data_IF_494495624107
#
_entry.id   IF_494495624107
#
_cell.length_a   1.000
_cell.length_b   1.000
_cell.length_c   1.000
_cell.angle_alpha   90.00
_cell.angle_beta   90.00
_cell.angle_gamma   90.00
#
_symmetry.space_group_name_H-M   'P 1'
#
loop_
_entity.id
_entity.type
_entity.pdbx_description
1 polymer ?
#
# COMPACT_ATOMS: atom_id res chain seq x y z
N UNK A 1 12.62 -17.16 26.84
CA UNK A 1 12.43 -16.71 25.18
C UNK A 1 10.78 -16.08 25.51
N UNK A 2 11.03 -14.70 25.66
CA UNK A 2 9.55 -13.68 25.04
C UNK A 2 8.68 -14.57 23.86
N UNK A 3 7.79 -15.25 24.34
CA UNK A 3 7.07 -15.71 23.79
C UNK A 3 6.21 -14.69 22.69
N UNK A 4 6.72 -14.63 21.40
CA UNK A 4 6.86 -13.72 20.69
C UNK A 4 5.80 -14.00 19.77
N UNK A 5 4.37 -14.24 20.11
CA UNK A 5 2.79 -14.46 19.80
C UNK A 5 2.81 -13.41 18.40
N UNK A 6 3.44 -13.61 17.02
CA UNK A 6 3.01 -13.32 15.65
C UNK A 6 1.54 -13.37 15.22
N UNK A 7 0.82 -12.75 15.56
CA UNK A 7 -0.03 -12.73 14.44
C UNK A 7 -0.04 -12.74 13.04
N UNK A 8 0.13 -13.92 12.45
CA UNK A 8 0.25 -14.22 11.08
C UNK A 8 -0.86 -14.01 10.06
N UNK A 9 -2.42 -14.19 11.13
CA UNK A 9 -3.50 -13.48 10.08
C UNK A 9 -3.64 -11.92 10.15
N UNK A 10 -3.41 -11.22 11.12
CA UNK A 10 -3.26 -9.99 11.17
C UNK A 10 -2.09 -9.59 10.11
N UNK A 11 -1.28 -10.16 9.93
CA UNK A 11 -0.04 -9.91 8.56
C UNK A 11 -0.33 -9.90 7.45
N UNK A 12 -0.98 -11.38 7.27
CA UNK A 12 -2.06 -11.65 6.10
C UNK A 12 -3.02 -10.35 5.64
N UNK A 13 -3.73 -10.15 6.61
CA UNK A 13 -4.98 -9.21 6.26
C UNK A 13 -4.47 -7.95 5.82
N UNK A 14 -3.56 -7.37 6.55
CA UNK A 14 -2.84 -5.94 6.36
C UNK A 14 -2.39 -5.96 5.19
N UNK A 15 -1.58 -6.98 4.69
CA UNK A 15 -0.96 -7.12 3.66
C UNK A 15 -1.88 -6.93 2.47
N UNK A 16 -2.60 -7.56 2.42
CA UNK A 16 -4.03 -7.54 1.61
C UNK A 16 -4.77 -5.90 1.23
N UNK A 17 -4.96 -5.69 2.36
CA UNK A 17 -5.80 -4.39 2.87
C UNK A 17 -4.87 -3.32 2.00
N UNK A 18 -3.75 -3.32 2.59
CA UNK A 18 -2.64 -2.13 1.78
C UNK A 18 -2.58 -2.33 0.53
N UNK A 19 -2.40 -3.32 0.04
CA UNK A 19 -2.51 -3.70 -1.62
C UNK A 19 -4.23 -3.18 -2.66
N UNK A 20 -5.34 -3.30 -1.84
CA UNK A 20 -6.33 -2.78 -2.10
C UNK A 20 -6.26 -1.28 -1.94
N UNK A 21 -5.86 -0.50 -1.00
CA UNK A 21 -5.84 0.27 -0.70
C UNK A 21 -4.57 1.10 -1.91
N UNK A 22 -3.72 1.04 -2.13
CA UNK A 22 -3.03 0.84 -3.44
C UNK A 22 -3.97 0.91 -4.93
N UNK A 23 -3.91 0.14 -4.76
CA UNK A 23 -5.13 0.17 -6.42
C UNK A 23 -6.29 0.94 -6.09
N UNK A 24 -7.25 1.30 -5.28
CA UNK A 24 -8.41 2.02 -5.31
C UNK A 24 -7.57 3.45 -6.08
N UNK A 25 -6.36 3.38 -5.28
CA UNK A 25 -5.85 5.14 -5.17
C UNK A 25 -4.86 5.18 -6.63
N UNK A 26 -4.07 3.84 -6.77
CA UNK A 26 -3.59 3.82 -8.52
C UNK A 26 -4.74 3.86 -9.92
N UNK A 27 -5.98 3.82 -9.30
CA UNK A 27 -7.36 3.66 -10.52
C UNK A 27 -7.67 4.89 -10.62
N UNK A 28 -7.79 5.91 -9.55
CA UNK A 28 -8.16 7.09 -9.75
C UNK A 28 -7.14 7.89 -10.89
N UNK A 29 -8.01 7.95 -11.98
CA UNK A 29 -7.25 8.47 -13.64
C UNK A 29 -6.92 10.09 -13.63
N UNK A 30 -6.27 10.47 -14.54
CA UNK A 30 -6.40 11.55 -14.92
C UNK A 30 -6.98 12.49 -15.46
N UNK A 31 -7.68 13.21 -14.06
CA UNK A 31 -8.50 13.87 -14.42
C UNK A 31 -8.75 15.58 -14.45
N UNK A 32 -7.25 16.26 -14.31
CA UNK A 32 -6.61 17.41 -15.02
C UNK A 32 -7.44 17.89 -16.59
N UNK A 33 -7.46 17.37 -17.42
CA UNK A 33 -7.77 17.93 -18.65
C UNK A 33 -9.26 18.38 -18.62
N UNK A 34 -10.09 17.46 -18.31
CA UNK A 34 -11.42 17.09 -17.91
C UNK A 34 -11.51 18.88 -16.93
N UNK A 35 -11.09 18.71 -15.84
CA UNK A 35 -11.38 19.58 -15.21
C UNK A 35 -11.17 21.22 -15.42
N UNK A 36 -10.17 21.24 -16.21
CA UNK A 36 -8.95 22.45 -16.61
C UNK A 36 -9.99 23.06 -17.70
N UNK A 37 -10.66 22.07 -18.92
CA UNK A 37 -11.11 22.29 -19.74
C UNK A 37 -12.85 22.95 -19.54
N UNK A 38 -13.60 22.50 -18.08
CA UNK A 38 -14.60 23.04 -17.75
C UNK A 38 -14.69 23.70 -17.41
N UNK A 39 -13.88 24.91 -16.87
CA UNK A 39 -13.59 25.97 -16.52
C UNK A 39 -13.79 27.06 -17.30
N UNK A 40 -14.00 28.17 -17.40
CA UNK A 40 -13.60 29.17 -18.48
C UNK A 40 -12.88 30.35 -18.03
N UNK A 41 -12.94 30.49 -16.59
CA UNK A 41 -12.49 31.76 -16.33
C UNK A 41 -10.99 31.55 -15.93
N UNK A 42 -10.24 32.18 -16.25
CA UNK A 42 -8.37 32.63 -16.24
C UNK A 42 -8.07 32.12 -14.84
N UNK A 43 -8.48 32.37 -13.59
CA UNK A 43 -7.95 32.58 -12.72
C UNK A 43 -8.22 31.61 -11.53
N UNK A 44 -9.67 31.04 -12.08
CA UNK A 44 -10.13 29.54 -11.54
C UNK A 44 -9.64 28.35 -12.29
N UNK A 45 -9.13 28.67 -13.63
CA UNK A 45 -8.39 27.30 -14.61
C UNK A 45 -6.86 27.36 -13.57
N UNK A 46 -6.55 28.35 -12.92
CA UNK A 46 -4.64 28.65 -12.91
C UNK A 46 -5.10 27.75 -11.12
N UNK A 47 -6.00 28.02 -10.47
CA UNK A 47 -5.79 27.29 -9.10
C UNK A 47 -6.49 26.26 -9.26
N UNK A 48 -7.17 25.70 -10.45
CA UNK A 48 -7.93 24.23 -10.30
C UNK A 48 -6.65 23.38 -10.80
N UNK A 49 -6.10 24.43 -12.12
CA UNK A 49 -4.22 23.29 -12.48
C UNK A 49 -3.68 22.94 -11.04
N UNK A 50 -3.10 23.93 -10.21
CA UNK A 50 -2.24 24.06 -8.65
C UNK A 50 -2.90 22.92 -7.99
N UNK A 51 -4.32 23.01 -8.06
CA UNK A 51 -5.28 21.76 -6.71
C UNK A 51 -4.63 20.67 -7.51
N UNK A 52 -4.94 20.32 -8.90
CA UNK A 52 -4.95 19.01 -9.71
C UNK A 52 -3.69 19.00 -9.35
N UNK A 53 -2.78 19.40 -9.58
CA UNK A 53 -1.15 18.92 -9.58
C UNK A 53 -0.74 19.10 -7.93
N UNK A 54 -1.27 19.42 -7.15
CA UNK A 54 -1.02 19.36 -5.64
C UNK A 54 -1.12 17.81 -5.03
N UNK A 55 -3.06 17.68 -5.69
CA UNK A 55 -3.27 16.42 -5.45
C UNK A 55 -2.74 15.35 -5.83
N UNK A 56 -2.08 15.27 -7.43
CA UNK A 56 -1.77 14.26 -8.55
C UNK A 56 0.08 14.13 -7.23
N UNK A 57 0.53 15.12 -7.14
CA UNK A 57 1.88 14.71 -6.00
C UNK A 57 1.62 14.01 -4.82
N UNK A 58 0.62 14.58 -3.99
CA UNK A 58 0.33 13.91 -2.79
C UNK A 58 0.29 12.44 -3.06
N UNK A 59 -0.99 11.92 -4.01
CA UNK A 59 -1.36 10.97 -4.49
C UNK A 59 -0.41 9.87 -4.80
N UNK A 60 1.03 10.49 -5.62
CA UNK A 60 1.64 9.39 -5.53
C UNK A 60 3.13 9.23 -4.63
N UNK A 61 3.13 10.24 -3.82
CA UNK A 61 3.51 9.84 -2.14
C UNK A 61 2.82 8.96 -1.46
N UNK A 62 1.55 8.73 -1.26
CA UNK A 62 0.37 8.13 -0.80
C UNK A 62 0.99 7.14 -1.38
N UNK A 63 0.69 6.67 -2.36
CA UNK A 63 1.27 5.08 -3.20
C UNK A 63 2.34 4.21 -2.95
N UNK A 64 3.79 4.97 -3.03
CA UNK A 64 5.42 5.09 -2.32
C UNK A 64 5.09 4.69 -1.10
N UNK A 65 4.40 5.29 -0.35
CA UNK A 65 4.19 4.97 1.05
C UNK A 65 3.44 3.59 1.30
N UNK A 66 2.36 3.70 0.68
CA UNK A 66 1.42 2.00 1.18
C UNK A 66 2.56 0.91 0.06
N UNK A 67 3.11 1.08 -0.91
CA UNK A 67 4.42 0.14 -1.32
C UNK A 67 5.21 -0.30 -0.14
N UNK A 68 5.66 0.49 -0.02
CA UNK A 68 6.78 0.38 1.13
C UNK A 68 6.54 -0.33 2.41
N UNK A 69 5.16 0.02 3.12
CA UNK A 69 4.73 -0.36 3.91
C UNK A 69 3.85 -1.96 4.07
N UNK A 70 3.61 -2.13 2.68
CA UNK A 70 3.18 -3.58 1.88
C UNK A 70 4.54 -4.43 2.52
N UNK A 71 5.40 -4.03 1.38
CA UNK A 71 6.39 -4.53 1.87
C UNK A 71 6.82 -5.10 3.12
N UNK A 72 6.98 -4.72 3.87
CA UNK A 72 7.88 -4.83 5.50
C UNK A 72 6.49 -5.46 5.90
N UNK A 73 5.55 -5.33 6.03
CA UNK A 73 4.49 -6.62 6.12
C UNK A 73 4.40 -8.06 5.90
N UNK A 74 4.48 -7.99 4.29
CA UNK A 74 5.06 -9.29 3.20
C UNK A 74 6.32 -10.08 3.80
N UNK A 75 7.01 -8.99 4.19
CA UNK A 75 8.84 -9.26 4.81
C UNK A 75 8.87 -9.67 5.96
N UNK A 76 7.98 -9.31 6.66
CA UNK A 76 7.79 -9.91 8.29
C UNK A 76 6.69 -11.19 8.20
N UNK A 77 6.20 -11.19 7.38
CA UNK A 77 5.00 -12.36 7.10
C UNK A 77 5.89 -13.83 6.75
N UNK A 78 6.70 -13.49 5.90
CA UNK A 78 7.18 -14.72 4.68
C UNK A 78 8.29 -15.14 5.82
N UNK A 79 9.51 -14.33 6.78
CA UNK A 79 9.79 -14.84 7.27
C UNK A 79 9.78 -15.63 8.78
N UNK A 80 8.33 -15.36 9.29
CA UNK A 80 7.69 -15.86 10.52
C UNK A 80 7.05 -17.22 9.71
N UNK A 81 6.61 -16.95 8.99
CA UNK A 81 6.37 -18.36 8.00
C UNK A 81 7.67 -19.27 7.56
N UNK A 82 8.71 -18.92 7.00
CA UNK A 82 9.54 -19.55 7.23
C UNK A 82 9.98 -20.08 8.39
N UNK A 83 10.26 -19.71 9.07
CA UNK A 83 10.59 -19.74 10.57
C UNK A 83 9.75 -21.19 11.11
N UNK A 84 8.42 -20.79 11.16
CA UNK A 84 7.25 -22.19 11.05
C UNK A 84 7.44 -23.18 10.66
N UNK A 85 7.90 -22.88 9.10
CA UNK A 85 7.96 -24.46 7.97
C UNK A 85 9.35 -25.19 8.42
N UNK A 86 10.35 -24.17 8.24
CA UNK A 86 11.61 -24.78 9.41
C UNK A 86 11.58 -26.22 10.51
N UNK A 87 10.94 -25.34 11.77
CA UNK A 87 10.33 -25.79 13.04
C UNK A 87 9.94 -26.90 12.73
N UNK A 88 8.80 -26.82 11.72
CA UNK A 88 7.41 -27.87 11.24
C UNK A 88 8.40 -29.13 10.83
N UNK A 89 9.37 -28.91 9.90
CA UNK A 89 9.95 -29.79 9.37
C UNK A 89 11.34 -30.37 10.18
N UNK A 90 12.16 -30.01 11.24
CA UNK A 90 12.86 -30.53 12.01
C UNK A 90 12.05 -30.86 13.29
N UNK A 91 10.88 -30.81 13.36
CA UNK A 91 10.00 -31.45 14.50
C UNK A 91 9.04 -33.22 13.75
N UNK A 92 9.05 -33.21 12.35
CA UNK A 92 8.87 -34.36 11.76
C UNK A 92 9.72 -35.22 11.57
N UNK A 93 11.19 -34.31 11.80
CA UNK A 93 12.23 -35.82 11.20
C UNK A 93 13.24 -36.34 12.63
N UNK A 94 12.03 -35.62 13.71
CA UNK A 94 12.41 -36.42 15.17
C UNK A 94 12.00 -37.12 15.36
N UNK A 95 10.75 -37.64 15.01
CA UNK A 95 9.51 -38.22 15.16
C UNK A 95 9.78 -39.68 14.40
#
# INVERSE_FOLDING_TARGET
>A
MSDLTVDLALLKKSARQLKEIQKEFSDLGEWKGEITSAVGATELKSAMTDFIDNWDDNRKRLLESLENVGKMVEATRDAFQGLEDELTKAGKKKK
#
